data_IF_524979343816
#
_entry.id   IF_524979343816
#
_cell.length_a   1.000
_cell.length_b   1.000
_cell.length_c   1.000
_cell.angle_alpha   90.00
_cell.angle_beta   90.00
_cell.angle_gamma   90.00
#
_symmetry.space_group_name_H-M   'P 1'
#
loop_
_entity.id
_entity.type
_entity.pdbx_description
1 polymer ?
#
# COMPACT_ATOMS: atom_id res chain seq x y z
N UNK A 1 -25.53 -9.78 -15.28
CA UNK A 1 -24.60 -10.82 -14.43
C UNK A 1 -23.15 -10.57 -14.45
N UNK A 2 -22.41 -9.91 -13.21
CA UNK A 2 -21.22 -9.11 -13.61
C UNK A 2 -20.55 -10.70 -13.31
N UNK A 3 -19.65 -11.07 -14.33
CA UNK A 3 -18.64 -12.49 -13.09
C UNK A 3 -17.58 -11.48 -11.84
N UNK A 4 -17.67 -12.28 -10.76
CA UNK A 4 -16.94 -12.01 -9.84
C UNK A 4 -15.65 -12.59 -9.47
N UNK A 5 -14.81 -13.12 -10.52
CA UNK A 5 -13.74 -13.03 -10.76
C UNK A 5 -12.59 -12.41 -11.36
N UNK A 6 -12.70 -11.63 -11.85
CA UNK A 6 -11.55 -10.26 -12.17
C UNK A 6 -12.68 -8.91 -11.91
N UNK A 7 -11.72 -8.70 -10.70
CA UNK A 7 -12.13 -6.67 -10.36
C UNK A 7 -11.14 -6.12 -11.08
N UNK A 8 -11.23 -5.07 -12.03
CA UNK A 8 -10.20 -4.59 -12.79
C UNK A 8 -10.43 -3.49 -11.51
N UNK A 9 -9.34 -3.77 -10.98
CA UNK A 9 -8.54 -2.45 -9.78
C UNK A 9 -8.15 -1.31 -10.76
N UNK A 10 -8.61 -0.20 -10.46
CA UNK A 10 -7.59 0.52 -10.55
C UNK A 10 -6.56 1.27 -9.32
N UNK A 11 -5.31 0.26 -9.76
CA UNK A 11 -3.94 0.35 -8.72
C UNK A 11 -3.29 1.57 -8.51
N UNK A 12 -2.70 1.84 -7.63
CA UNK A 12 -1.71 3.25 -7.75
C UNK A 12 -0.92 2.40 -7.17
N UNK A 13 0.42 2.19 -7.84
CA UNK A 13 1.83 1.57 -7.31
C UNK A 13 2.55 2.83 -6.72
N UNK A 14 2.62 2.59 -5.77
CA UNK A 14 3.88 3.27 -5.02
C UNK A 14 5.34 2.77 -5.16
N UNK A 15 6.39 3.29 -5.57
CA UNK A 15 7.82 2.83 -5.77
C UNK A 15 8.61 3.10 -4.37
N UNK A 16 9.09 2.52 -3.59
CA UNK A 16 10.20 2.90 -2.59
C UNK A 16 11.84 1.99 -3.14
N UNK A 17 12.80 3.27 -3.36
CA UNK A 17 13.97 2.25 -3.78
C UNK A 17 15.13 3.12 -2.72
N UNK A 18 15.68 1.70 -2.10
CA UNK A 18 16.91 2.35 -1.56
C UNK A 18 18.21 1.29 -1.77
N UNK A 19 19.35 1.95 -2.57
CA UNK A 19 20.65 1.33 -2.86
C UNK A 19 20.43 0.29 -3.74
N UNK A 20 20.60 -1.17 -3.81
CA UNK A 20 20.12 -1.56 -4.74
C UNK A 20 18.75 -2.64 -4.68
N UNK A 21 17.96 -2.09 -3.72
CA UNK A 21 16.49 -2.84 -3.55
C UNK A 21 15.69 -2.05 -4.18
N UNK A 22 14.71 -2.17 -5.02
CA UNK A 22 13.44 -1.13 -5.20
C UNK A 22 12.10 -2.52 -4.94
N UNK A 23 11.18 -1.89 -3.80
CA UNK A 23 9.99 -2.48 -3.44
C UNK A 23 8.85 -1.69 -4.46
N UNK A 24 7.92 -2.29 -5.26
CA UNK A 24 6.63 -1.63 -4.93
C UNK A 24 5.29 -2.03 -4.45
N UNK A 25 4.78 -1.09 -4.00
CA UNK A 25 3.53 -1.36 -2.68
C UNK A 25 2.49 -0.78 -3.47
N UNK A 26 1.64 -1.88 -3.75
CA UNK A 26 0.09 -1.82 -4.29
C UNK A 26 -0.96 -1.27 -3.35
N UNK A 27 -1.71 -0.02 -2.95
CA UNK A 27 -2.16 -0.06 -2.20
C UNK A 27 -3.64 -0.43 -2.75
N UNK A 28 -4.62 -1.01 -1.99
CA UNK A 28 -6.23 -1.78 -2.45
C UNK A 28 -6.63 -1.16 -1.63
N UNK A 29 -8.08 -1.39 -2.03
CA UNK A 29 -9.69 -1.27 -0.61
C UNK A 29 -10.33 -2.30 -1.27
N UNK A 30 -10.65 -2.79 0.04
CA UNK A 30 -11.52 -4.27 -0.43
C UNK A 30 -12.85 -3.86 -0.52
N UNK A 31 -13.85 -3.98 -0.89
CA UNK A 31 -15.15 -3.22 -1.33
C UNK A 31 -15.82 -4.40 -0.43
N UNK A 32 -15.60 -4.63 0.42
CA UNK A 32 -16.79 -5.50 1.72
C UNK A 32 -16.87 -4.56 2.61
N UNK A 33 -18.13 -5.06 3.37
CA UNK A 33 -19.00 -4.36 4.73
C UNK A 33 -17.73 -3.84 5.53
N UNK A 34 -16.63 -3.85 5.84
CA UNK A 34 -15.29 -3.24 6.85
C UNK A 34 -14.48 -2.70 6.15
N UNK A 35 -14.46 -2.54 4.53
CA UNK A 35 -13.29 -1.25 4.07
C UNK A 35 -11.71 -1.77 4.31
N UNK A 36 -11.39 -2.59 4.13
CA UNK A 36 -9.99 -2.30 4.92
C UNK A 36 -9.38 -2.16 3.22
N UNK A 37 -8.07 -1.68 3.99
CA UNK A 37 -6.66 -0.79 3.34
C UNK A 37 -6.14 -2.44 3.62
N UNK A 38 -5.43 -2.58 1.78
CA UNK A 38 -4.02 -3.88 1.39
C UNK A 38 -3.40 -3.02 1.00
N UNK A 39 -2.26 -2.87 1.41
CA UNK A 39 -0.51 -2.82 1.10
C UNK A 39 -0.10 -3.62 0.89
N UNK A 40 -0.05 -4.64 -0.97
CA UNK A 40 0.83 -5.90 -0.91
C UNK A 40 2.25 -5.27 -1.64
N UNK A 41 3.30 -6.07 -1.51
CA UNK A 41 4.64 -6.12 -1.71
C UNK A 41 4.82 -6.49 -3.20
N UNK A 42 5.89 -6.36 -4.13
CA UNK A 42 6.88 -6.85 -5.12
C UNK A 42 8.24 -6.18 -5.25
N UNK A 43 9.45 -6.84 -5.90
CA UNK A 43 10.26 -6.37 -5.85
C UNK A 43 10.71 -7.26 -7.11
N UNK A 44 11.30 -5.86 -7.89
CA UNK A 44 11.65 -6.68 -9.19
C UNK A 44 10.62 -7.49 -10.36
N UNK A 45 9.43 -6.72 -10.16
CA UNK A 45 8.08 -7.36 -10.40
C UNK A 45 7.76 -8.53 -9.73
N UNK A 46 8.00 -9.13 -9.08
CA UNK A 46 7.66 -10.20 -8.75
C UNK A 46 7.39 -9.94 -6.93
N UNK A 47 6.15 -10.59 -7.03
CA UNK A 47 5.40 -10.51 -5.59
C UNK A 47 5.59 -11.04 -4.06
N UNK A 48 5.63 -10.54 -3.53
CA UNK A 48 6.61 -11.04 -1.99
C UNK A 48 5.56 -11.88 -1.12
N UNK A 49 4.71 -12.37 -1.83
CA UNK A 49 3.52 -13.19 -0.61
C UNK A 49 3.20 -12.18 0.56
N UNK A 50 3.64 -10.45 0.48
CA UNK A 50 3.30 -10.09 1.76
C UNK A 50 2.17 -8.83 1.45
N UNK A 51 1.64 -8.79 2.71
CA UNK A 51 0.73 -7.88 2.68
C UNK A 51 0.44 -7.18 4.12
N UNK A 52 0.23 -6.45 4.18
CA UNK A 52 0.25 -4.85 5.29
C UNK A 52 -1.39 -4.60 4.78
N UNK A 53 -2.89 -5.02 6.43
CA UNK A 53 -3.84 -4.94 6.27
C UNK A 53 -4.11 -3.93 7.16
N UNK A 54 -5.19 -3.25 7.00
CA UNK A 54 -5.60 -2.25 8.25
C UNK A 54 -7.22 -1.90 7.89
N UNK A 55 -8.45 -1.40 9.05
CA UNK A 55 -9.30 -0.79 8.47
C UNK A 55 -9.27 0.26 7.72
N UNK A 56 -10.11 1.12 6.99
CA UNK A 56 -9.81 2.49 6.37
C UNK A 56 -9.48 3.10 7.29
N UNK A 57 -10.18 3.75 8.50
CA UNK A 57 -10.32 4.35 9.19
C UNK A 57 -8.80 4.61 10.12
N UNK A 58 -8.44 3.39 9.89
CA UNK A 58 -6.92 3.22 10.71
C UNK A 58 -5.67 3.05 9.71
N UNK A 59 -5.77 3.91 8.56
CA UNK A 59 -4.62 4.53 7.93
C UNK A 59 -3.14 5.08 8.51
N UNK A 60 -3.43 5.82 9.62
CA UNK A 60 -2.13 6.07 10.49
C UNK A 60 -1.52 4.80 11.08
N UNK A 61 -2.21 3.63 11.53
CA UNK A 61 -1.52 2.34 11.62
C UNK A 61 -0.97 1.46 10.82
N UNK A 62 -1.95 1.70 9.23
CA UNK A 62 -1.35 0.87 8.05
C UNK A 62 -0.21 1.66 8.01
N UNK A 63 0.08 2.81 7.97
CA UNK A 63 1.28 3.46 7.41
C UNK A 63 2.46 3.14 8.11
N UNK A 64 2.47 2.96 9.38
CA UNK A 64 3.19 2.09 10.55
C UNK A 64 3.88 1.51 10.44
N UNK A 65 2.60 -0.04 9.92
CA UNK A 65 2.82 -1.12 9.71
C UNK A 65 3.83 -1.12 8.60
N UNK A 66 3.32 -0.53 7.06
CA UNK A 66 4.10 -0.35 6.06
C UNK A 66 5.76 -0.08 6.06
N UNK A 67 5.97 0.66 7.19
CA UNK A 67 7.45 1.35 7.78
C UNK A 67 7.97 0.03 8.34
N UNK A 68 7.51 -0.34 9.09
CA UNK A 68 8.06 -1.32 10.19
C UNK A 68 8.05 -2.66 8.72
N UNK A 69 7.75 -3.21 7.90
CA UNK A 69 7.99 -3.76 6.89
C UNK A 69 9.09 -3.55 5.92
N UNK A 70 8.81 -2.47 5.40
CA UNK A 70 10.05 -1.71 4.92
C UNK A 70 11.59 -1.89 5.36
N UNK A 71 11.37 -1.40 6.76
CA UNK A 71 12.35 -1.14 7.13
C UNK A 71 12.97 -2.41 7.81
N UNK A 72 12.48 -3.63 8.06
CA UNK A 72 13.38 -5.00 7.82
C UNK A 72 13.92 -5.28 6.56
N UNK A 73 13.65 -4.97 5.71
CA UNK A 73 14.11 -5.17 4.39
C UNK A 73 15.29 -4.17 3.86
N UNK A 74 15.21 -2.93 3.94
CA UNK A 74 15.05 -1.32 3.62
C UNK A 74 16.62 -0.91 4.97
N UNK A 75 16.39 -1.13 5.81
CA UNK A 75 17.51 -0.42 7.18
C UNK A 75 16.82 1.44 6.94
N UNK A 76 15.70 1.31 7.84
CA UNK A 76 15.24 2.93 6.87
C UNK A 76 15.77 3.35 7.84
N UNK A 77 16.44 4.87 8.32
CA UNK A 77 16.99 5.50 9.36
C UNK A 77 15.97 6.59 9.96
N UNK A 78 15.32 6.91 9.04
CA UNK A 78 14.19 8.00 9.50
C UNK A 78 12.88 7.58 9.38
N UNK A 79 12.49 6.65 10.42
CA UNK A 79 11.17 6.08 10.60
C UNK A 79 10.19 6.97 10.37
N UNK A 80 10.23 8.38 11.17
CA UNK A 80 9.34 8.85 11.28
C UNK A 80 8.75 9.54 10.09
N UNK A 81 10.04 10.28 9.15
CA UNK A 81 9.62 10.93 7.71
C UNK A 81 9.26 9.68 6.95
N UNK A 82 9.85 8.64 6.60
CA UNK A 82 9.01 7.37 6.11
C UNK A 82 7.44 7.37 6.28
N UNK A 83 7.28 7.33 7.43
CA UNK A 83 5.66 6.98 8.00
C UNK A 83 4.75 8.06 7.08
N UNK A 84 5.19 9.25 7.26
CA UNK A 84 4.29 10.66 7.14
C UNK A 84 4.35 10.49 5.09
N UNK A 85 5.50 10.19 4.55
CA UNK A 85 5.55 9.92 3.03
C UNK A 85 4.56 9.17 2.60
N UNK A 86 4.74 7.73 3.57
CA UNK A 86 4.27 6.62 3.20
C UNK A 86 2.66 6.66 3.47
N UNK A 87 2.05 7.07 5.05
CA UNK A 87 0.34 7.94 5.00
C UNK A 87 -0.13 8.66 3.98
N UNK A 88 1.00 10.04 3.43
CA UNK A 88 0.78 10.89 2.03
C UNK A 88 0.18 9.96 0.53
N UNK A 89 1.13 9.05 0.84
CA UNK A 89 0.86 8.02 -0.47
C UNK A 89 -0.68 7.63 -0.41
N UNK A 90 -0.67 6.65 0.68
CA UNK A 90 -2.09 5.77 0.95
C UNK A 90 -3.36 6.76 0.72
N UNK A 91 -2.84 7.91 0.84
CA UNK A 91 -4.33 8.79 1.32
C UNK A 91 -4.38 9.66 -0.16
N UNK A 92 -3.65 9.99 -1.12
CA UNK A 92 -3.61 10.43 -2.59
C UNK A 92 -4.04 9.48 -3.41
N UNK A 93 -4.01 8.08 -2.82
CA UNK A 93 -4.00 6.93 -4.19
C UNK A 93 -5.80 7.11 -3.83
N UNK A 94 -6.00 7.10 -2.24
CA UNK A 94 -7.47 7.44 -2.03
C UNK A 94 -8.38 8.55 -2.93
N UNK A 95 -7.49 9.44 -2.34
CA UNK A 95 -8.62 10.84 -3.20
C UNK A 95 -8.56 10.39 -4.91
N UNK A 96 -7.20 9.83 -5.52
CA UNK A 96 -7.54 9.74 -7.27
C UNK A 96 -8.41 8.74 -7.30
N UNK A 97 -8.60 7.42 -6.55
CA UNK A 97 -10.27 6.71 -6.60
C UNK A 97 -11.18 7.90 -6.60
N UNK A 98 -11.60 8.73 -5.47
CA UNK A 98 -12.64 9.55 -5.81
C UNK A 98 -12.84 10.36 -6.44
N UNK A 99 -12.13 10.84 -7.34
CA UNK A 99 -11.90 11.62 -8.58
C UNK A 99 -12.47 10.91 -9.78
N UNK A 100 -12.13 9.75 -10.14
CA UNK A 100 -12.27 8.90 -10.99
C UNK A 100 -13.44 7.53 -11.39
N UNK A 101 -14.38 8.27 -9.99
CA UNK A 101 -15.77 7.12 -9.84
C UNK A 101 -16.80 8.19 -9.96
#
# INVERSE_FOLDING_TARGET
MHNTVINTTRETLVTISKHSRSFSMLVTQDDSAFKNLICSFSEHGQELYAAVIAPADERQRLARRVVSFLNAHLRIRDTHAMQREILRCIESCLSQRQLSG
#
